data_IF_853937615914
#
_entry.id   IF_853937615914
#
_cell.length_a   1.000
_cell.length_b   1.000
_cell.length_c   1.000
_cell.angle_alpha   90.00
_cell.angle_beta   90.00
_cell.angle_gamma   90.00
#
_symmetry.space_group_name_H-M   'P 1'
#
loop_
_entity.id
_entity.type
_entity.pdbx_description
1 polymer ?
#
# COMPACT_ATOMS: atom_id res chain seq x y z
N UNK A 1 -4.85 19.52 -2.99
CA UNK A 1 -4.71 19.89 -1.28
C UNK A 1 -3.51 18.55 -0.73
N UNK A 2 -2.86 18.96 -0.69
CA UNK A 2 -1.89 17.70 -0.46
C UNK A 2 -2.23 16.97 1.02
N UNK A 3 -3.23 16.16 0.96
CA UNK A 3 -3.45 15.74 2.25
C UNK A 3 -2.89 15.09 3.28
N UNK A 4 -1.94 14.51 2.91
CA UNK A 4 -0.49 14.26 3.76
C UNK A 4 0.03 15.17 4.55
N UNK A 5 -0.44 16.34 4.35
CA UNK A 5 0.09 17.70 5.23
C UNK A 5 -0.74 18.13 6.21
N UNK A 6 -2.02 17.52 5.75
CA UNK A 6 -3.16 17.56 6.37
C UNK A 6 -3.51 17.12 7.69
N UNK A 7 -4.39 17.16 9.07
CA UNK A 7 -4.41 16.51 10.50
C UNK A 7 -4.71 15.53 9.60
N UNK A 8 -4.43 14.08 10.71
CA UNK A 8 -5.77 12.98 10.47
C UNK A 8 -6.95 13.20 10.72
N UNK A 9 -7.44 13.95 11.26
CA UNK A 9 -9.10 14.57 11.23
C UNK A 9 -9.33 15.12 10.22
N UNK A 10 -8.42 15.94 9.66
CA UNK A 10 -8.93 16.45 8.09
C UNK A 10 -9.16 15.50 7.13
N UNK A 11 -8.05 14.92 7.43
CA UNK A 11 -8.00 13.35 6.40
C UNK A 11 -9.13 12.64 6.31
N UNK A 12 -9.66 11.78 7.93
CA UNK A 12 -10.59 10.91 8.25
C UNK A 12 -11.98 11.73 7.19
N UNK A 13 -12.27 13.11 7.53
CA UNK A 13 -13.58 13.86 7.33
C UNK A 13 -13.64 14.34 6.17
N UNK A 14 -12.53 14.42 5.12
CA UNK A 14 -12.88 14.54 3.83
C UNK A 14 -13.16 13.36 3.31
N UNK A 15 -12.41 12.09 3.53
CA UNK A 15 -12.30 10.71 2.73
C UNK A 15 -14.33 10.45 2.84
N UNK A 16 -14.92 10.39 4.15
CA UNK A 16 -15.97 10.48 4.84
C UNK A 16 -16.92 11.45 3.38
N UNK A 17 -16.31 12.06 3.03
CA UNK A 17 -17.70 12.86 2.29
C UNK A 17 -17.64 12.74 0.68
N UNK A 18 -18.43 13.61 0.14
CA UNK A 18 -19.05 13.93 -1.08
C UNK A 18 -17.61 13.89 -2.42
N UNK A 19 -16.20 14.44 -1.51
CA UNK A 19 -15.26 14.30 -2.40
C UNK A 19 -14.64 13.45 -3.26
N UNK A 20 -14.12 13.98 -4.15
CA UNK A 20 -13.84 12.98 -5.53
C UNK A 20 -12.48 12.30 -4.50
N UNK A 21 -11.66 12.80 -3.88
CA UNK A 21 -10.46 12.46 -3.39
C UNK A 21 -10.37 12.90 -1.85
N UNK A 22 -9.51 12.64 -1.56
CA UNK A 22 -9.14 11.39 -1.51
C UNK A 22 -9.87 9.97 -1.12
N UNK A 23 -9.87 8.89 -2.64
CA UNK A 23 -10.56 7.94 -2.46
C UNK A 23 -10.03 6.64 -1.25
N UNK A 24 -10.50 5.21 -1.95
CA UNK A 24 -10.17 4.08 -1.41
C UNK A 24 -8.47 3.63 -2.01
N UNK A 25 -7.90 4.36 -2.91
CA UNK A 25 -6.80 4.13 -3.01
C UNK A 25 -5.63 5.05 -1.95
N UNK A 26 -6.01 6.61 -2.48
CA UNK A 26 -5.06 7.28 -1.23
C UNK A 26 -5.36 6.84 0.05
N UNK A 27 -6.51 6.34 0.59
CA UNK A 27 -6.68 5.81 1.69
C UNK A 27 -5.67 4.28 2.36
N UNK A 28 -5.86 3.37 1.12
CA UNK A 28 -4.74 2.48 1.19
C UNK A 28 -3.16 2.53 1.17
N UNK A 29 -3.09 3.28 -0.06
CA UNK A 29 -1.50 4.41 0.01
C UNK A 29 -1.19 4.64 1.60
N UNK A 30 -2.12 5.71 2.38
CA UNK A 30 -1.74 6.43 3.79
C UNK A 30 -1.27 4.53 4.64
N UNK A 31 -2.79 3.87 4.83
CA UNK A 31 -2.53 2.66 5.66
C UNK A 31 -1.10 2.06 5.09
N UNK A 32 -0.65 1.81 4.38
CA UNK A 32 0.80 0.89 3.64
C UNK A 32 2.01 1.32 4.01
N UNK A 33 1.74 3.49 3.99
CA UNK A 33 2.83 3.94 4.68
C UNK A 33 2.35 3.82 6.70
N UNK A 34 1.37 3.84 7.53
CA UNK A 34 1.46 3.67 8.70
C UNK A 34 2.22 2.01 8.97
N UNK A 35 1.65 1.10 8.34
CA UNK A 35 2.14 0.11 8.82
C UNK A 35 3.58 -0.42 8.16
N UNK A 36 4.05 0.13 7.56
CA UNK A 36 5.60 0.57 6.86
C UNK A 36 6.46 1.28 7.98
N UNK A 37 5.84 2.27 8.73
CA UNK A 37 6.10 2.53 9.62
C UNK A 37 6.40 1.98 11.38
N UNK A 38 5.38 1.59 11.57
CA UNK A 38 5.75 0.31 12.82
C UNK A 38 6.45 -0.87 12.49
N UNK A 39 6.91 -1.23 11.47
CA UNK A 39 7.77 -1.95 10.70
C UNK A 39 9.25 -1.27 11.09
N UNK A 40 9.62 -0.45 10.62
CA UNK A 40 10.54 0.35 10.77
C UNK A 40 10.42 0.93 12.42
N UNK A 41 9.86 1.34 13.20
CA UNK A 41 9.93 1.58 14.72
C UNK A 41 10.56 -0.04 15.31
N UNK A 42 10.64 -0.58 14.81
CA UNK A 42 11.01 -1.97 15.70
C UNK A 42 12.43 -1.96 15.47
N UNK A 43 12.55 -1.01 13.97
CA UNK A 43 14.50 -1.04 13.37
C UNK A 43 15.22 0.01 14.52
N UNK A 44 14.01 1.54 14.58
CA UNK A 44 14.59 2.34 15.56
C UNK A 44 14.82 1.88 17.23
N UNK A 45 14.10 0.78 17.41
CA UNK A 45 14.32 0.68 18.66
C UNK A 45 15.18 -1.22 19.12
N UNK A 46 15.78 -0.89 17.89
CA UNK A 46 17.03 -1.94 18.10
C UNK A 46 18.40 -1.29 17.76
N UNK A 47 18.50 -0.36 16.78
CA UNK A 47 19.84 0.09 16.83
C UNK A 47 20.42 0.33 18.01
N UNK A 48 21.29 0.47 18.11
CA UNK A 48 22.29 0.66 19.46
C UNK A 48 22.25 0.19 20.36
N UNK A 49 21.64 -0.51 20.52
CA UNK A 49 21.36 -1.83 21.68
C UNK A 49 22.75 -3.03 21.46
N UNK A 50 23.33 -3.19 22.23
CA UNK A 50 25.00 -4.02 22.62
C UNK A 50 23.83 -5.25 21.88
N UNK A 51 23.13 -5.76 22.54
CA UNK A 51 21.88 -7.10 22.34
C UNK A 51 22.52 -7.53 21.04
N UNK A 52 22.07 -6.66 20.23
CA UNK A 52 21.58 -7.21 18.46
C UNK A 52 23.03 -6.13 17.78
N UNK A 53 24.00 -6.28 17.79
CA UNK A 53 25.16 -5.60 17.66
C UNK A 53 25.48 -6.34 16.35
N UNK A 54 25.21 -8.06 16.36
CA UNK A 54 25.42 -8.62 15.02
C UNK A 54 24.79 -8.16 14.17
N UNK A 55 23.10 -7.50 14.02
CA UNK A 55 22.35 -7.72 13.08
C UNK A 55 22.50 -5.82 12.71
N UNK A 56 23.07 -5.05 13.58
CA UNK A 56 23.07 -3.50 13.14
C UNK A 56 23.03 -3.44 12.13
N UNK A 57 24.25 -3.08 11.27
CA UNK A 57 24.35 -2.93 9.75
C UNK A 57 23.21 -3.38 8.53
N UNK A 58 22.56 -4.37 9.07
CA UNK A 58 21.58 -5.37 8.53
C UNK A 58 20.25 -3.85 8.72
N UNK A 59 19.97 -3.84 10.16
CA UNK A 59 18.97 -2.86 9.98
C UNK A 59 19.13 -1.50 9.78
N UNK A 60 19.66 -1.31 10.18
CA UNK A 60 20.40 0.33 9.47
C UNK A 60 19.89 0.71 8.40
N UNK A 61 20.26 -0.27 7.29
CA UNK A 61 20.13 -0.17 5.69
C UNK A 61 18.93 -0.77 5.50
N UNK A 62 18.09 -1.48 6.00
CA UNK A 62 16.50 -1.98 6.10
C UNK A 62 16.45 -0.41 6.31
N UNK A 63 15.73 0.21 7.50
CA UNK A 63 15.42 1.45 8.16
C UNK A 63 15.73 2.13 6.81
N UNK A 64 16.50 2.48 6.29
CA UNK A 64 16.74 3.89 5.15
C UNK A 64 15.77 2.98 3.92
N UNK A 65 16.04 2.01 4.14
CA UNK A 65 14.63 1.43 2.70
C UNK A 65 13.35 1.50 3.36
N UNK A 66 12.77 1.33 4.35
CA UNK A 66 11.89 1.85 5.04
C UNK A 66 11.11 3.17 5.04
N UNK A 67 12.31 3.92 5.74
CA UNK A 67 11.73 5.75 5.73
C UNK A 67 11.61 6.26 3.69
N UNK A 68 12.50 5.33 3.08
CA UNK A 68 12.21 5.78 1.44
C UNK A 68 10.67 5.06 0.98
N UNK A 69 10.50 3.94 1.48
CA UNK A 69 8.96 3.19 1.04
C UNK A 69 8.38 4.07 1.96
N UNK A 70 8.18 4.66 2.93
CA UNK A 70 7.26 5.19 3.63
C UNK A 70 7.19 6.63 2.88
N UNK A 71 8.24 7.19 2.14
CA UNK A 71 7.67 8.19 1.39
C UNK A 71 7.03 8.28 -0.04
N UNK A 72 7.48 7.67 -0.20
CA UNK A 72 6.77 6.70 -1.71
C UNK A 72 5.27 6.50 -1.44
N UNK A 73 5.34 5.81 -0.74
CA UNK A 73 3.48 5.58 0.22
C UNK A 73 2.89 6.90 0.23
N UNK A 74 3.15 7.65 0.80
CA UNK A 74 2.80 8.89 1.07
C UNK A 74 2.67 9.66 -0.10
N UNK A 75 3.49 9.42 -1.17
CA UNK A 75 3.14 10.04 -2.59
C UNK A 75 2.24 9.53 -3.15
N UNK A 76 2.15 8.17 -2.98
CA UNK A 76 0.79 7.38 -3.80
C UNK A 76 -0.78 8.27 -3.19
N UNK A 77 -0.56 8.95 -2.02
CA UNK A 77 -2.12 9.38 -1.69
C UNK A 77 -2.14 10.48 -3.24
N UNK A 78 -1.58 11.50 -3.33
CA UNK A 78 -1.68 12.32 -4.22
C UNK A 78 -1.79 11.69 -5.55
N UNK A 79 -0.84 10.72 -6.35
CA UNK A 79 -0.68 10.42 -7.57
C UNK A 79 -2.59 9.77 -7.56
N UNK A 80 -2.70 8.70 -6.43
CA UNK A 80 -4.01 8.41 -7.03
C UNK A 80 -4.97 9.22 -7.39
N UNK A 81 -5.15 10.75 -6.42
CA UNK A 81 -5.97 12.00 -7.32
C UNK A 81 -5.77 12.08 -8.41
N UNK A 82 -4.46 12.44 -8.79
CA UNK A 82 -3.85 12.49 -9.81
C UNK A 82 -4.77 11.77 -11.13
N UNK A 83 -4.21 10.38 -10.95
CA UNK A 83 -3.94 9.59 -11.91
C UNK A 83 -5.42 8.83 -12.21
N UNK A 84 -6.67 9.36 -10.80
CA UNK A 84 -7.78 8.86 -11.26
C UNK A 84 -8.94 10.21 -12.28
N UNK A 85 -7.99 11.25 -12.10
CA UNK A 85 -9.31 12.61 -12.39
C UNK A 85 -9.09 12.31 -14.26
N UNK A 86 -8.19 11.87 -14.87
CA UNK A 86 -8.77 11.52 -16.34
C UNK A 86 -9.96 10.62 -16.30
N UNK A 87 -9.62 9.71 -15.76
CA UNK A 87 -11.06 8.70 -15.82
C UNK A 87 -12.12 9.64 -15.10
N UNK A 88 -12.30 10.25 -14.66
CA UNK A 88 -13.64 11.25 -14.20
C UNK A 88 -13.92 12.36 -15.22
N UNK A 89 -13.01 12.72 -15.55
CA UNK A 89 -13.30 13.58 -16.49
C UNK A 89 -14.16 13.01 -17.94
N UNK A 90 -13.68 11.20 -18.62
CA UNK A 90 -13.75 10.23 -19.41
C UNK A 90 -15.10 9.85 -19.28
N UNK A 91 -16.04 9.77 -17.97
CA UNK A 91 -17.08 9.50 -17.26
C UNK A 91 -18.28 10.68 -18.27
N UNK A 92 -17.92 11.81 -17.87
CA UNK A 92 -18.63 13.03 -18.96
C UNK A 92 -19.15 12.89 -20.25
N UNK A 93 -18.00 12.36 -21.45
CA UNK A 93 -18.18 12.17 -22.43
C UNK A 93 -19.27 11.15 -23.06
N UNK A 94 -20.48 11.97 -23.90
CA UNK A 94 -21.43 11.05 -24.50
C UNK A 94 -21.50 10.14 -24.63
N UNK A 95 -21.85 9.07 -24.76
CA UNK A 95 -22.25 7.80 -25.32
C UNK A 95 -21.92 7.42 -26.68
N UNK A 96 -22.43 8.28 -27.64
CA UNK A 96 -22.51 8.28 -28.84
C UNK A 96 -20.97 9.06 -29.85
N UNK A 97 -20.13 9.57 -28.18
CA UNK A 97 -19.15 10.43 -29.25
C UNK A 97 -17.92 9.09 -29.58
N UNK A 98 -17.27 9.00 -30.83
CA UNK A 98 -16.89 7.63 -31.51
C UNK A 98 -15.59 7.85 -30.46
N UNK A 99 -15.20 8.88 -29.83
CA UNK A 99 -13.73 8.90 -29.25
C UNK A 99 -13.51 8.37 -27.76
N UNK A 100 -15.25 8.19 -27.38
CA UNK A 100 -14.96 7.79 -25.91
C UNK A 100 -14.64 6.60 -25.27
N UNK A 101 -14.94 5.41 -26.16
CA UNK A 101 -14.01 4.42 -26.25
C UNK A 101 -12.43 4.43 -26.03
N UNK A 102 -11.92 5.31 -26.91
CA UNK A 102 -10.31 4.61 -26.54
C UNK A 102 -9.93 5.84 -25.48
N UNK A 103 -10.97 6.79 -24.97
CA UNK A 103 -10.23 7.56 -23.73
C UNK A 103 -10.49 7.04 -22.99
N UNK A 104 -11.63 6.69 -22.43
CA UNK A 104 -11.68 5.48 -21.50
C UNK A 104 -11.02 4.48 -21.25
N UNK A 105 -10.30 3.67 -21.94
CA UNK A 105 -9.50 2.49 -22.21
C UNK A 105 -8.05 3.07 -21.78
N UNK A 106 -8.17 4.59 -22.43
CA UNK A 106 -6.75 4.79 -21.60
C UNK A 106 -6.46 5.45 -20.34
N UNK A 107 -7.56 6.40 -20.01
CA UNK A 107 -7.80 6.84 -18.66
C UNK A 107 -8.10 5.26 -17.88
N UNK A 108 -8.77 4.31 -17.92
CA UNK A 108 -8.34 3.42 -17.02
C UNK A 108 -7.48 3.06 -17.07
N UNK A 109 -6.20 2.65 -17.84
CA UNK A 109 -5.28 1.69 -17.59
C UNK A 109 -4.34 3.06 -16.89
N UNK A 110 -4.40 4.51 -16.56
CA UNK A 110 -3.96 5.16 -15.77
C UNK A 110 -3.99 5.30 -14.57
N UNK A 111 -5.36 4.95 -14.86
CA UNK A 111 -6.11 5.05 -13.16
C UNK A 111 -5.60 3.35 -12.35
N UNK A 112 -5.75 2.80 -12.82
CA UNK A 112 -5.08 1.09 -12.83
C UNK A 112 -3.28 1.48 -12.16
N UNK A 113 -2.56 2.48 -12.51
CA UNK A 113 -1.24 2.43 -12.59
C UNK A 113 -0.71 2.58 -11.02
N UNK A 114 -1.76 3.61 -10.21
CA UNK A 114 -1.25 3.65 -8.94
C UNK A 114 -1.63 2.95 -8.04
N UNK A 115 -3.08 2.06 -8.05
CA UNK A 115 -3.24 1.10 -7.14
C UNK A 115 -2.26 -0.06 -7.27
N UNK A 116 -1.95 -0.31 -8.74
CA UNK A 116 -1.01 -1.56 -8.49
C UNK A 116 0.33 -0.93 -7.95
N UNK A 117 0.69 -0.23 -8.12
CA UNK A 117 1.82 0.57 -7.74
C UNK A 117 2.20 0.55 -5.91
N UNK A 118 1.12 0.52 -5.13
CA UNK A 118 -0.17 0.82 -3.85
C UNK A 118 0.37 -0.61 -3.26
N UNK A 119 0.06 -1.65 -4.43
CA UNK A 119 0.20 -2.88 -3.87
C UNK A 119 1.83 -3.35 -3.84
N UNK A 120 2.43 -3.04 -5.12
CA UNK A 120 3.79 -3.58 -4.70
C UNK A 120 4.77 -2.88 -3.77
N UNK A 121 4.30 -1.42 -3.30
CA UNK A 121 4.75 -1.01 -2.33
C UNK A 121 4.58 -1.84 -1.09
N UNK A 122 3.37 -2.05 -0.88
CA UNK A 122 2.82 -2.92 0.07
C UNK A 122 3.99 -4.23 0.64
N UNK A 123 3.56 -4.99 -0.85
CA UNK A 123 4.59 -6.27 -0.41
C UNK A 123 5.99 -6.04 -0.41
N UNK A 124 6.76 -4.69 -0.79
CA UNK A 124 7.97 -4.85 -0.11
C UNK A 124 8.12 -4.16 1.28
N UNK A 125 6.83 -3.33 1.73
CA UNK A 125 6.61 -3.00 3.45
C UNK A 125 6.61 -4.71 4.17
N UNK A 126 5.82 -5.74 3.85
CA UNK A 126 6.26 -7.13 4.30
C UNK A 126 7.00 -7.95 4.38
N UNK A 127 7.80 -7.36 3.19
CA UNK A 127 9.16 -8.40 2.72
C UNK A 127 10.58 -7.64 4.21
N UNK A 128 10.40 -6.66 4.11
CA UNK A 128 11.38 -5.35 5.43
C UNK A 128 10.26 -5.93 6.89
N UNK A 129 9.16 -6.28 7.10
CA UNK A 129 8.80 -6.08 8.33
C UNK A 129 9.18 -7.43 8.70
N UNK A 130 9.14 -8.56 7.78
CA UNK A 130 9.34 -10.03 8.28
C UNK A 130 10.92 -10.18 8.88
N UNK A 131 12.02 -9.55 8.06
CA UNK A 131 13.59 -8.95 8.80
C UNK A 131 13.04 -8.31 10.24
N UNK A 132 12.59 -7.21 10.11
CA UNK A 132 12.06 -6.67 11.44
C UNK A 132 11.77 -7.51 12.66
N UNK A 133 10.57 -8.50 12.17
CA UNK A 133 9.67 -9.19 13.37
C UNK A 133 11.38 -10.72 13.79
N UNK A 134 11.95 -10.76 13.02
CA UNK A 134 12.50 -12.33 13.09
C UNK A 134 14.08 -11.01 13.60
N UNK A 135 14.67 -10.33 13.72
CA UNK A 135 15.74 -10.25 13.81
C UNK A 135 15.97 -8.48 15.02
N UNK A 136 14.84 -7.55 14.94
CA UNK A 136 14.45 -7.27 15.56
C UNK A 136 14.62 -7.03 17.18
N UNK A 137 14.37 -6.11 17.86
CA UNK A 137 14.10 -5.83 19.02
C UNK A 137 12.52 -6.48 20.13
N UNK A 138 13.11 -7.60 20.87
CA UNK A 138 11.67 -8.19 21.32
C UNK A 138 10.49 -7.73 21.99
N UNK A 139 10.81 -6.44 22.82
CA UNK A 139 10.11 -5.11 22.96
C UNK A 139 9.64 -4.66 22.44
N UNK A 140 9.44 -4.48 20.96
CA UNK A 140 8.94 -4.13 19.68
C UNK A 140 8.22 -5.15 19.14
N UNK A 141 8.09 -6.16 19.50
CA UNK A 141 7.91 -7.45 18.28
C UNK A 141 6.32 -7.11 17.69
N UNK A 142 5.77 -6.77 18.65
CA UNK A 142 4.46 -6.33 18.43
C UNK A 142 4.62 -5.44 17.52
N UNK A 143 4.75 -4.45 17.39
CA UNK A 143 4.38 -3.68 16.42
C UNK A 143 4.72 -3.80 14.88
N UNK A 144 5.94 -4.97 14.65
CA UNK A 144 5.82 -5.57 13.88
C UNK A 144 4.61 -6.45 13.09
N UNK A 145 4.37 -7.15 14.06
CA UNK A 145 3.09 -7.77 13.64
C UNK A 145 1.79 -7.16 13.84
N UNK A 146 2.02 -6.14 14.01
CA UNK A 146 0.67 -4.75 13.74
C UNK A 146 0.97 -4.15 12.58
N UNK A 147 2.37 -3.66 12.10
CA UNK A 147 2.75 -3.53 10.28
C UNK A 147 2.43 -4.71 9.07
N UNK A 148 2.62 -5.62 9.86
CA UNK A 148 2.49 -6.79 8.77
C UNK A 148 0.51 -7.17 8.68
N UNK A 149 -0.35 -6.80 9.25
CA UNK A 149 -1.34 -6.54 9.22
C UNK A 149 -2.14 -5.60 8.69
N UNK A 150 -1.49 -4.52 8.72
CA UNK A 150 -1.80 -3.47 8.34
C UNK A 150 -1.12 -3.12 7.07
N UNK A 151 -0.16 -3.68 6.69
CA UNK A 151 -0.14 -3.67 4.97
C UNK A 151 -0.35 -4.64 4.34
N UNK A 152 -1.29 -5.92 4.92
CA UNK A 152 -2.33 -6.71 4.11
C UNK A 152 -3.56 -6.06 3.92
N UNK A 153 -3.88 -5.63 4.90
CA UNK A 153 -5.07 -4.69 4.70
C UNK A 153 -4.85 -3.58 3.72
N UNK A 154 -3.75 -3.01 3.46
CA UNK A 154 -3.84 -1.70 2.54
C UNK A 154 -3.84 -2.70 1.28
N UNK A 155 -3.17 -3.61 1.18
CA UNK A 155 -2.74 -4.62 -0.30
C UNK A 155 -4.06 -5.12 -0.77
N UNK A 156 -4.26 -5.34 0.60
CA UNK A 156 -6.20 -5.82 -0.08
C UNK A 156 -7.24 -4.52 -0.62
N UNK A 157 -7.10 -3.71 0.02
CA UNK A 157 -7.77 -2.42 -0.34
C UNK A 157 -7.41 -1.94 -1.50
N UNK A 158 -5.97 -1.81 -1.71
CA UNK A 158 -5.33 -1.32 -3.14
C UNK A 158 -6.05 -2.08 -4.37
N UNK A 159 -5.92 -3.47 -4.10
CA UNK A 159 -6.25 -4.64 -4.71
C UNK A 159 -7.69 -4.30 -5.53
N UNK A 160 -8.43 -3.84 -4.93
CA UNK A 160 -10.51 -3.74 -5.50
C UNK A 160 -9.97 -2.28 -5.99
N UNK A 161 -8.92 -1.92 -5.89
CA UNK A 161 -9.28 -0.35 -6.96
C UNK A 161 -8.89 -0.51 -8.35
N UNK A 162 -7.46 -1.79 -8.35
CA UNK A 162 -7.33 -2.19 -9.58
C UNK A 162 -8.92 -3.18 -10.40
N UNK A 163 -9.17 -4.39 -9.69
CA UNK A 163 -10.30 -4.84 -10.12
C UNK A 163 -11.51 -3.78 -10.66
N UNK A 164 -12.13 -3.26 -9.61
CA UNK A 164 -12.82 -2.36 -10.46
C UNK A 164 -12.74 -1.66 -11.54
N UNK A 165 -11.51 -1.15 -12.03
CA UNK A 165 -10.89 -0.50 -12.91
C UNK A 165 -11.16 -1.32 -13.74
N UNK A 166 -9.84 -2.81 -13.99
CA UNK A 166 -9.86 -3.87 -15.22
C UNK A 166 -10.70 -4.15 -15.26
N UNK A 167 -11.92 -4.39 -14.59
CA UNK A 167 -13.71 -4.80 -15.24
C UNK A 167 -13.92 -3.98 -16.25
N UNK A 168 -13.50 -2.71 -16.36
CA UNK A 168 -14.39 -1.90 -17.44
C UNK A 168 -13.42 -1.67 -18.90
N UNK A 169 -12.01 -2.35 -18.96
CA UNK A 169 -11.21 -2.11 -19.92
C UNK A 169 -11.58 -3.37 -20.98
N UNK A 170 -11.77 -2.43 -21.94
CA UNK A 170 -12.18 -3.45 -23.00
C UNK A 170 -11.02 -4.83 -23.58
N UNK A 171 -10.06 -4.13 -23.77
CA UNK A 171 -8.59 -4.72 -23.95
C UNK A 171 -8.41 -6.13 -23.24
N UNK A 172 -8.86 -7.44 -22.89
CA UNK A 172 -9.51 -8.18 -21.97
C UNK A 172 -7.75 -8.78 -21.33
N UNK A 173 -6.77 -8.68 -22.60
CA UNK A 173 -5.52 -9.47 -22.60
C UNK A 173 -5.09 -8.48 -21.24
N UNK A 174 -5.00 -6.90 -21.34
CA UNK A 174 -3.96 -6.09 -20.57
C UNK A 174 -5.12 -6.04 -18.96
N UNK A 175 -6.37 -6.33 -19.08
CA UNK A 175 -6.87 -6.23 -17.84
C UNK A 175 -6.63 -7.84 -17.04
N UNK A 176 -6.65 -9.21 -18.13
CA UNK A 176 -6.06 -10.17 -17.11
C UNK A 176 -4.90 -10.18 -16.81
N UNK A 177 -3.84 -9.54 -17.74
CA UNK A 177 -2.34 -9.37 -16.98
C UNK A 177 -2.60 -8.66 -15.44
N UNK A 178 -2.76 -7.42 -15.46
CA UNK A 178 -3.09 -6.66 -14.43
C UNK A 178 -3.67 -7.24 -13.20
N UNK A 179 -5.04 -8.44 -13.26
CA UNK A 179 -5.52 -9.15 -12.69
C UNK A 179 -4.81 -10.17 -11.81
N UNK A 180 -3.97 -10.94 -12.80
CA UNK A 180 -3.06 -11.96 -12.95
C UNK A 180 -1.98 -11.55 -11.53
N UNK A 181 -1.20 -10.01 -11.79
CA UNK A 181 0.00 -10.09 -11.19
C UNK A 181 -0.89 -9.75 -9.83
N UNK A 182 -1.89 -8.67 -9.94
CA UNK A 182 -2.76 -8.30 -8.14
C UNK A 182 -2.79 -9.60 -7.42
N UNK A 183 -3.68 -10.85 -7.91
CA UNK A 183 -4.03 -11.71 -7.26
C UNK A 183 -2.36 -12.55 -7.04
N UNK A 184 -1.85 -12.82 -7.63
CA UNK A 184 -0.21 -13.25 -7.18
C UNK A 184 0.35 -12.98 -6.12
N UNK A 185 0.07 -10.99 -6.03
CA UNK A 185 0.67 -10.38 -4.81
C UNK A 185 -0.13 -10.89 -3.16
N UNK A 186 -1.19 -10.76 -3.73
CA UNK A 186 -2.87 -11.15 -2.84
C UNK A 186 -2.38 -12.83 -1.82
N UNK A 187 -2.11 -13.08 -3.01
CA UNK A 187 -2.06 -14.68 -2.60
C UNK A 187 -0.57 -14.89 -1.38
N UNK A 188 0.75 -14.59 -2.44
CA UNK A 188 1.76 -14.43 -1.58
C UNK A 188 2.21 -13.69 -0.49
N UNK A 189 1.79 -12.62 -0.72
CA UNK A 189 1.71 -11.42 0.28
C UNK A 189 0.88 -11.43 1.39
N UNK A 190 -0.43 -11.71 1.37
CA UNK A 190 -1.73 -12.12 2.25
C UNK A 190 -1.03 -13.00 3.31
N UNK A 191 -0.48 -14.15 2.57
CA UNK A 191 -0.07 -15.71 3.49
C UNK A 191 1.58 -15.24 4.12
N UNK A 192 2.07 -14.44 3.67
CA UNK A 192 3.41 -14.20 4.45
C UNK A 192 3.17 -13.29 5.60
N UNK A 193 2.27 -12.32 5.47
CA UNK A 193 1.88 -11.38 6.73
C UNK A 193 1.07 -12.35 7.86
N UNK A 194 0.20 -12.76 7.17
CA UNK A 194 -0.28 -14.13 8.44
C UNK A 194 0.63 -14.87 9.09
N UNK A 195 1.64 -15.01 8.38
CA UNK A 195 2.81 -15.66 8.75
C UNK A 195 3.33 -15.24 9.92
N UNK A 196 3.83 -13.93 10.05
CA UNK A 196 4.53 -12.95 10.68
C UNK A 196 3.60 -12.86 11.46
N UNK A 197 2.12 -12.45 11.61
CA UNK A 197 1.89 -11.81 12.66
C UNK A 197 1.20 -13.69 13.53
N UNK A 198 1.17 -14.60 13.02
CA UNK A 198 1.34 -15.52 13.79
C UNK A 198 2.17 -16.16 14.67
N UNK A 199 3.72 -15.86 13.87
CA UNK A 199 4.76 -16.05 14.73
C UNK A 199 4.72 -15.19 15.84
N UNK A 200 4.63 -13.89 15.73
CA UNK A 200 4.76 -12.96 16.66
C UNK A 200 3.65 -13.27 17.39
N UNK A 201 2.36 -13.41 17.49
CA UNK A 201 1.37 -13.92 17.93
C UNK A 201 2.12 -15.65 19.12
N UNK A 202 2.24 -16.40 18.37
CA UNK A 202 2.71 -17.21 19.40
C UNK A 202 3.91 -16.78 20.64
N UNK A 203 4.80 -16.20 20.19
CA UNK A 203 5.61 -15.27 21.29
C UNK A 203 5.15 -14.96 22.21
N UNK A 204 3.80 -14.70 22.36
CA UNK A 204 3.31 -14.41 23.70
C UNK A 204 3.03 -15.46 24.00
N UNK A 205 2.62 -16.80 23.52
CA UNK A 205 1.81 -17.92 24.63
C UNK A 205 0.16 -18.38 24.24
N UNK A 206 0.19 -17.35 23.36
CA UNK A 206 -1.69 -17.41 23.01
C UNK A 206 -2.02 -18.26 21.49
#
# INVERSE_FOLDING_TARGET
>A
MDMTMESCRKFVEVLASDAPAPGGGGAAALVGAIGTALGNMVGSLTVGKKKYADVQDEIIALKAKCDALQTELLNQVEADEVNFLPLAKAYGIPKDDPTRDAVMEEATIIACSTPMKIMELCCQAIDYIEVFAAKGSRLAVSDAGCGAVICKSALQAASLNVFINTKTLKNREVAEEMNTKALTMLATYGAKADEIFNTVKAGFGV
#
